data_IF_319870112119
#
_entry.id   IF_319870112119
#
_cell.length_a   1.000
_cell.length_b   1.000
_cell.length_c   1.000
_cell.angle_alpha   90.00
_cell.angle_beta   90.00
_cell.angle_gamma   90.00
#
_symmetry.space_group_name_H-M   'P 1'
#
loop_
_entity.id
_entity.type
_entity.pdbx_description
1 polymer ?
#
# COMPACT_ATOMS: atom_id res chain seq x y z
N UNK A 1 7.26 37.53 -16.53
CA UNK A 1 8.23 37.33 -14.65
C UNK A 1 7.38 35.30 -14.31
N UNK A 2 7.56 34.60 -14.86
CA UNK A 2 6.95 33.11 -14.11
C UNK A 2 7.78 33.08 -12.64
N UNK A 3 6.30 32.82 -11.84
CA UNK A 3 6.99 32.57 -10.62
C UNK A 3 6.79 31.06 -9.82
N UNK A 4 8.42 30.67 -9.27
CA UNK A 4 8.26 29.41 -9.08
C UNK A 4 7.78 29.06 -8.13
N UNK A 5 6.97 28.12 -8.33
CA UNK A 5 5.97 27.25 -7.50
C UNK A 5 7.24 26.53 -6.49
N UNK A 6 6.65 27.02 -5.32
CA UNK A 6 7.28 26.22 -4.27
C UNK A 6 6.72 24.82 -4.04
N UNK A 7 7.50 23.82 -4.68
CA UNK A 7 7.43 22.23 -4.45
C UNK A 7 7.37 22.50 -3.06
N UNK A 8 6.11 21.94 -2.83
CA UNK A 8 5.84 21.24 -0.99
C UNK A 8 7.02 20.05 -1.13
N UNK A 9 7.95 20.31 -0.47
CA UNK A 9 8.61 19.01 -0.44
C UNK A 9 8.05 17.96 0.31
N UNK A 10 8.40 17.02 -0.55
CA UNK A 10 7.36 15.45 0.12
C UNK A 10 8.14 15.25 1.47
N UNK A 11 7.74 15.21 2.70
CA UNK A 11 7.45 14.20 3.98
C UNK A 11 8.55 12.71 3.62
N UNK A 12 9.53 12.84 4.42
CA UNK A 12 10.52 12.46 4.38
C UNK A 12 9.71 10.26 5.12
N UNK A 13 9.67 9.85 3.70
CA UNK A 13 8.84 8.02 3.83
C UNK A 13 9.65 6.99 4.67
N UNK A 14 10.47 7.64 4.68
CA UNK A 14 11.97 6.29 5.05
C UNK A 14 11.68 5.90 6.41
N UNK A 15 10.86 6.58 7.14
CA UNK A 15 10.08 6.00 8.59
C UNK A 15 8.67 4.62 8.15
N UNK A 16 8.44 5.04 7.44
CA UNK A 16 7.36 3.89 6.66
C UNK A 16 7.48 2.26 7.25
N UNK A 17 6.38 1.89 7.55
CA UNK A 17 7.13 0.12 7.98
C UNK A 17 7.21 -0.71 6.29
N UNK A 18 6.45 -0.12 5.83
CA UNK A 18 6.58 -0.65 4.28
C UNK A 18 8.01 -0.46 3.73
N UNK A 19 8.56 0.83 4.06
CA UNK A 19 9.59 0.95 3.09
C UNK A 19 11.01 0.16 3.63
N UNK A 20 10.63 0.12 5.21
CA UNK A 20 11.60 -0.99 6.15
C UNK A 20 11.39 -1.98 6.12
N UNK A 21 10.16 -2.33 5.57
CA UNK A 21 10.40 -3.94 5.10
C UNK A 21 10.84 -4.41 3.99
N UNK A 22 10.76 -3.19 3.29
CA UNK A 22 11.78 -3.61 1.81
C UNK A 22 13.18 -3.25 2.17
N UNK A 23 13.70 -2.69 2.84
CA UNK A 23 15.07 -2.73 2.94
C UNK A 23 15.36 -3.72 3.93
N UNK A 24 14.48 -4.29 4.83
CA UNK A 24 14.79 -5.54 5.82
C UNK A 24 14.78 -6.97 4.76
N UNK A 25 14.16 -7.03 3.84
CA UNK A 25 13.41 -8.28 2.74
C UNK A 25 14.89 -7.69 1.66
N UNK A 26 15.21 -6.53 1.49
CA UNK A 26 16.21 -6.24 0.63
C UNK A 26 15.88 -6.60 -1.21
N UNK A 27 14.45 -6.12 -0.97
CA UNK A 27 13.81 -6.63 -2.27
C UNK A 27 12.40 -6.03 -1.91
N UNK A 28 11.38 -6.75 -3.17
CA UNK A 28 9.63 -6.17 -3.33
C UNK A 28 9.31 -7.06 -2.06
N UNK A 29 8.26 -5.78 -1.76
CA UNK A 29 7.60 -6.49 -0.72
C UNK A 29 5.89 -6.22 -0.39
N UNK A 30 5.03 -6.52 -0.38
CA UNK A 30 3.56 -6.70 0.05
C UNK A 30 3.21 -6.38 1.41
N UNK A 31 2.62 -5.08 1.74
CA UNK A 31 2.49 -4.71 3.15
C UNK A 31 1.20 -5.02 3.45
N UNK A 32 0.72 -5.11 4.39
CA UNK A 32 -0.64 -5.24 5.35
C UNK A 32 -1.30 -4.29 4.91
N UNK A 33 -2.72 -3.99 4.92
CA UNK A 33 -3.15 -2.82 4.80
C UNK A 33 -3.38 -2.10 6.20
N UNK A 34 -3.09 -1.27 6.08
CA UNK A 34 -3.27 0.11 6.74
C UNK A 34 -3.42 1.76 6.44
N UNK A 35 -3.75 2.10 7.30
CA UNK A 35 -4.11 3.47 7.21
C UNK A 35 -2.86 4.66 6.55
N UNK A 36 -3.25 4.77 5.59
CA UNK A 36 -2.10 5.96 5.07
C UNK A 36 -1.88 7.22 6.13
N UNK A 37 -0.60 7.09 6.88
CA UNK A 37 -0.51 8.63 7.16
C UNK A 37 -0.48 9.71 5.88
N UNK A 38 -0.74 9.57 5.24
CA UNK A 38 -0.54 10.38 3.95
C UNK A 38 -2.11 10.97 3.98
N UNK A 39 -2.59 10.29 3.74
CA UNK A 39 -4.14 10.71 3.21
C UNK A 39 -5.05 9.73 3.98
N UNK A 40 -5.54 9.08 5.30
CA UNK A 40 -6.42 8.46 5.79
C UNK A 40 -6.79 7.57 5.21
N UNK A 41 -6.64 7.51 4.02
CA UNK A 41 -6.98 5.68 3.40
C UNK A 41 -6.73 4.29 3.59
N UNK A 42 -7.26 3.55 4.16
CA UNK A 42 -6.92 2.51 4.66
C UNK A 42 -6.39 2.12 2.81
N UNK A 43 -5.18 0.94 2.97
CA UNK A 43 -4.55 1.40 1.47
C UNK A 43 -3.40 0.15 2.19
N UNK A 44 -3.30 -0.62 0.86
CA UNK A 44 -1.95 -2.36 0.63
C UNK A 44 -0.88 -0.88 0.26
N UNK A 45 -0.04 -1.43 0.43
CA UNK A 45 2.03 -0.68 -0.48
C UNK A 45 2.35 -2.05 -0.86
N UNK A 46 2.64 -1.77 -1.86
CA UNK A 46 3.57 -2.34 -2.82
C UNK A 46 5.24 -1.61 -2.48
N UNK A 47 6.23 -1.93 -2.23
CA UNK A 47 7.61 -1.29 -2.13
C UNK A 47 8.44 -2.34 -2.58
N UNK A 48 9.87 -1.55 -3.24
CA UNK A 48 10.85 -2.15 -3.62
C UNK A 48 12.01 -1.37 -3.25
N UNK A 49 13.40 -1.68 -3.21
CA UNK A 49 14.37 -0.87 -2.94
C UNK A 49 14.68 -0.49 -4.57
N UNK A 50 15.21 0.62 -4.71
CA UNK A 50 16.13 0.59 -6.56
C UNK A 50 17.37 0.72 -5.62
N UNK A 51 18.50 -0.64 -6.74
CA UNK A 51 19.87 -0.44 -5.92
C UNK A 51 20.56 0.23 -7.30
N UNK A 52 21.50 0.63 -6.57
CA UNK A 52 22.92 1.23 -7.78
C UNK A 52 23.16 -0.04 -8.36
N UNK A 53 23.34 -0.10 -9.85
CA UNK A 53 23.95 -1.72 -10.35
C UNK A 53 25.68 -1.81 -10.02
N UNK A 54 26.13 -0.53 -9.87
CA UNK A 54 27.68 -0.86 -9.79
C UNK A 54 27.86 -1.47 -8.14
N UNK A 55 27.25 -0.77 -7.17
CA UNK A 55 27.85 -0.42 -5.85
C UNK A 55 27.00 -1.28 -4.98
N UNK A 56 25.69 -2.08 -5.15
CA UNK A 56 24.62 -2.47 -5.04
C UNK A 56 23.51 -2.19 -3.96
N UNK A 57 24.00 -0.16 -3.60
CA UNK A 57 23.46 0.06 -2.44
C UNK A 57 21.74 0.75 -3.08
N UNK A 58 21.07 0.69 -2.11
CA UNK A 58 19.94 1.15 -2.34
C UNK A 58 20.33 2.94 -2.17
N UNK A 59 19.81 3.00 -3.24
CA UNK A 59 19.61 4.70 -3.89
C UNK A 59 17.99 4.86 -3.53
N UNK A 60 17.08 4.30 -3.33
CA UNK A 60 15.73 4.95 -3.47
C UNK A 60 14.90 3.77 -3.05
N UNK A 61 13.68 4.07 -3.92
CA UNK A 61 12.43 2.95 -3.56
C UNK A 61 11.53 3.56 -4.46
N UNK A 62 11.13 2.43 -5.18
CA UNK A 62 9.87 2.11 -5.95
C UNK A 62 8.54 2.00 -4.86
N UNK A 63 7.86 2.62 -4.91
CA UNK A 63 6.48 2.12 -4.34
C UNK A 63 5.02 2.62 -4.98
N UNK A 64 4.44 1.77 -4.93
CA UNK A 64 2.83 1.43 -5.12
C UNK A 64 1.87 1.51 -3.98
N UNK A 65 0.49 2.41 -4.37
CA UNK A 65 -0.63 2.54 -3.54
C UNK A 65 -1.57 1.97 -3.85
N UNK A 66 -2.22 0.63 -2.89
CA UNK A 66 -3.37 0.58 -3.75
C UNK A 66 -4.85 0.61 -2.70
N UNK A 67 -5.59 1.47 -2.73
CA UNK A 67 -6.48 1.60 -1.70
C UNK A 67 -7.65 0.61 -1.32
N UNK A 68 -8.23 0.09 -0.02
CA UNK A 68 -8.72 -1.37 -0.70
C UNK A 68 -10.04 -1.35 -0.94
N UNK A 69 -10.73 0.18 -1.10
CA UNK A 69 -11.56 0.52 -1.42
C UNK A 69 -11.49 0.48 -3.55
N UNK A 70 -10.37 0.38 -3.88
CA UNK A 70 -10.32 0.10 -5.07
C UNK A 70 -10.05 -1.41 -5.56
N UNK A 71 -9.47 -1.86 -4.78
CA UNK A 71 -9.09 -3.36 -4.33
C UNK A 71 -10.65 -4.20 -4.35
N UNK A 72 -11.70 -3.84 -3.44
CA UNK A 72 -13.28 -4.14 -3.19
C UNK A 72 -13.73 -4.09 -4.98
N UNK A 73 -13.55 -2.81 -5.82
CA UNK A 73 -14.80 -2.84 -7.35
C UNK A 73 -13.71 -3.90 -7.76
N UNK A 74 -12.21 -4.24 -7.99
CA UNK A 74 -11.61 -5.09 -8.60
C UNK A 74 -12.16 -6.50 -8.25
N UNK A 75 -12.16 -7.05 -7.02
CA UNK A 75 -12.52 -8.29 -6.54
C UNK A 75 -14.08 -8.68 -6.88
N UNK A 76 -15.28 -7.68 -6.50
CA UNK A 76 -16.46 -7.61 -6.93
C UNK A 76 -16.73 -8.33 -8.47
N UNK A 77 -15.78 -8.27 -9.65
CA UNK A 77 -15.72 -8.87 -10.77
C UNK A 77 -15.37 -10.11 -10.85
N UNK A 78 -15.21 -10.50 -9.93
CA UNK A 78 -14.78 -11.79 -9.85
C UNK A 78 -15.89 -13.15 -9.13
N UNK A 79 -16.68 -11.93 -8.39
CA UNK A 79 -17.94 -12.75 -7.30
C UNK A 79 -18.62 -13.32 -8.17
N UNK A 80 -18.62 -14.64 -8.57
CA UNK A 80 -20.16 -15.52 -9.21
C UNK A 80 -21.55 -15.75 -8.18
N UNK A 81 -22.14 -15.45 -8.39
CA UNK A 81 -23.70 -15.86 -7.76
C UNK A 81 -23.91 -16.82 -6.86
N UNK A 82 -24.04 -16.70 -5.33
CA UNK A 82 -24.20 -17.59 -4.24
C UNK A 82 -22.58 -17.67 -3.33
N UNK A 83 -21.74 -17.29 -4.28
CA UNK A 83 -19.98 -17.01 -3.89
C UNK A 83 -20.16 -15.86 -2.71
N UNK A 84 -19.20 -16.42 -1.87
CA UNK A 84 -18.96 -15.14 -1.03
C UNK A 84 -17.32 -15.09 -0.49
N UNK A 85 -17.10 -14.40 -0.62
CA UNK A 85 -15.33 -13.81 -0.44
C UNK A 85 -14.67 -13.06 0.87
N UNK A 86 -13.84 -13.39 1.02
CA UNK A 86 -12.74 -12.60 2.40
C UNK A 86 -11.44 -12.70 2.38
N UNK A 87 -10.82 -11.14 2.05
CA UNK A 87 -9.67 -11.33 2.27
C UNK A 87 -9.03 -11.15 3.43
N UNK A 88 -7.60 -12.05 4.41
CA UNK A 88 -7.53 -11.98 5.37
C UNK A 88 -5.97 -11.51 5.47
N UNK A 89 -5.62 -10.73 6.85
CA UNK A 89 -4.42 -10.22 6.86
C UNK A 89 -3.80 -11.07 7.69
N UNK A 90 -2.56 -10.80 7.94
CA UNK A 90 -1.40 -11.63 8.47
C UNK A 90 -1.64 -12.69 9.96
N UNK A 91 -2.72 -11.43 10.30
CA UNK A 91 -3.51 -12.10 12.32
C UNK A 91 -4.69 -12.53 11.62
N UNK A 92 -5.02 -13.30 10.77
CA UNK A 92 -6.24 -13.62 10.64
C UNK A 92 -7.50 -12.67 10.55
N UNK A 93 -7.35 -11.63 10.31
CA UNK A 93 -8.47 -10.80 10.46
C UNK A 93 -9.09 -10.01 9.22
N UNK A 94 -10.24 -10.34 8.77
CA UNK A 94 -11.15 -9.97 7.79
C UNK A 94 -10.77 -8.49 6.91
N UNK A 95 -10.44 -7.84 6.23
CA UNK A 95 -9.81 -6.74 6.12
C UNK A 95 -11.28 -6.14 5.06
N UNK A 96 -11.69 -7.18 4.25
CA UNK A 96 -12.75 -6.78 2.90
C UNK A 96 -13.35 -8.27 2.83
N UNK A 97 -14.46 -8.02 2.76
CA UNK A 97 -15.70 -8.75 2.36
C UNK A 97 -16.60 -8.59 1.20
N UNK A 98 -17.05 -9.70 0.74
CA UNK A 98 -17.94 -9.83 -0.64
C UNK A 98 -19.67 -8.85 -0.27
N UNK A 99 -19.50 -8.18 0.63
CA UNK A 99 -20.34 -7.76 1.62
C UNK A 99 -20.04 -6.18 2.51
N UNK A 100 -20.49 -5.04 2.17
CA UNK A 100 -19.68 -4.39 3.50
C UNK A 100 -19.94 -4.36 4.65
N UNK A 101 -19.00 -4.59 5.39
CA UNK A 101 -19.09 -4.44 6.51
C UNK A 101 -19.29 -3.02 7.65
N UNK A 102 -20.57 -2.77 7.50
CA UNK A 102 -20.69 -1.61 8.12
C UNK A 102 -20.31 -1.73 9.69
N UNK A 103 -18.93 -0.61 9.70
CA UNK A 103 -18.79 0.02 10.96
C UNK A 103 -19.49 0.67 11.18
N UNK A 104 -20.66 0.14 12.14
CA UNK A 104 -21.32 0.62 13.06
C UNK A 104 -20.49 1.93 14.14
N UNK A 105 -20.39 2.66 13.93
CA UNK A 105 -19.69 3.73 15.23
C UNK A 105 -21.16 4.92 15.26
#
# INVERSE_FOLDING_TARGET
MLKPTKEKKLDNHLDRPYIQAALKANGAVLSQPTISKSTGTFSIYAASPIKDKATGKTIGFARSRLPVKVLAEIVQSYKTEGQQYYLVNDTGEVFLGAEEFCQQN
#
